data_IF_089919073857
#
_entry.id   IF_089919073857
#
_cell.length_a   1.000
_cell.length_b   1.000
_cell.length_c   1.000
_cell.angle_alpha   90.00
_cell.angle_beta   90.00
_cell.angle_gamma   90.00
#
_symmetry.space_group_name_H-M   'P 1'
#
loop_
_entity.id
_entity.type
_entity.pdbx_description
1 polymer ?
#
# COMPACT_ATOMS: atom_id res chain seq x y z
N UNK A 1 -63.14 0.60 25.90
CA UNK A 1 -64.36 -0.56 25.49
C UNK A 1 -62.67 -1.44 24.47
N UNK A 2 -62.54 -2.47 24.95
CA UNK A 2 -61.60 -3.31 23.93
C UNK A 2 -62.76 -4.39 23.41
N UNK A 3 -62.30 -4.52 21.96
CA UNK A 3 -62.85 -5.18 20.83
C UNK A 3 -62.43 -6.33 20.88
N UNK A 4 -63.36 -7.50 21.64
CA UNK A 4 -62.97 -8.71 21.76
C UNK A 4 -62.84 -9.28 20.01
N UNK A 5 -61.86 -9.71 19.64
CA UNK A 5 -61.63 -9.90 18.30
C UNK A 5 -61.50 -11.64 18.49
N UNK A 6 -62.50 -12.38 19.20
CA UNK A 6 -62.73 -13.74 19.40
C UNK A 6 -62.91 -14.57 17.32
N UNK A 7 -61.99 -15.53 17.67
CA UNK A 7 -61.92 -16.46 16.29
C UNK A 7 -63.05 -17.01 15.51
N UNK A 8 -63.39 -16.91 14.09
CA UNK A 8 -64.55 -17.37 13.89
C UNK A 8 -64.55 -18.93 13.72
N UNK A 9 -64.77 -19.92 14.42
CA UNK A 9 -64.86 -21.43 14.44
C UNK A 9 -65.21 -21.84 13.37
N UNK A 10 -65.47 -21.11 12.15
CA UNK A 10 -66.12 -21.82 11.15
C UNK A 10 -65.21 -21.60 10.00
N UNK A 11 -63.61 -20.99 10.03
CA UNK A 11 -63.01 -21.03 9.05
C UNK A 11 -62.22 -22.65 9.36
N UNK A 12 -62.27 -23.44 8.52
CA UNK A 12 -61.37 -24.63 8.21
C UNK A 12 -59.43 -23.85 7.69
N UNK A 13 -59.17 -24.87 9.01
CA UNK A 13 -57.40 -23.85 9.03
C UNK A 13 -57.01 -24.58 7.17
N UNK A 14 -56.35 -23.42 6.92
CA UNK A 14 -56.09 -23.74 5.08
C UNK A 14 -54.91 -24.79 5.83
N UNK A 15 -54.60 -26.03 4.77
CA UNK A 15 -53.87 -26.75 5.03
C UNK A 15 -52.24 -25.82 4.63
N UNK A 16 -51.15 -26.42 5.55
CA UNK A 16 -49.91 -25.67 4.87
C UNK A 16 -49.41 -25.54 3.30
N UNK A 17 -49.44 -24.87 2.36
CA UNK A 17 -49.20 -24.90 1.27
C UNK A 17 -47.62 -26.03 1.54
N UNK A 18 -47.33 -26.48 0.59
CA UNK A 18 -46.32 -26.82 0.15
C UNK A 18 -44.87 -25.48 -0.33
N UNK A 19 -44.52 -25.35 0.86
CA UNK A 19 -43.29 -24.38 0.38
C UNK A 19 -42.76 -24.39 -1.12
N UNK A 20 -42.73 -23.65 -2.14
CA UNK A 20 -42.01 -24.15 -2.98
C UNK A 20 -40.23 -24.09 -2.93
N UNK A 21 -39.47 -24.95 -3.08
CA UNK A 21 -38.45 -24.58 -3.20
C UNK A 21 -37.28 -22.81 -3.07
N UNK A 22 -36.75 -22.70 -2.18
CA UNK A 22 -36.34 -21.39 -2.50
C UNK A 22 -35.45 -21.44 -3.69
N UNK A 23 -35.53 -20.26 -4.64
CA UNK A 23 -34.90 -20.55 -5.45
C UNK A 23 -32.91 -20.49 -5.30
N UNK A 24 -32.06 -21.15 -5.56
CA UNK A 24 -30.86 -21.21 -5.49
C UNK A 24 -30.10 -19.84 -5.48
N UNK A 25 -29.67 -19.32 -3.71
CA UNK A 25 -29.16 -18.06 -3.70
C UNK A 25 -28.00 -17.59 -5.19
N UNK A 26 -27.97 -16.52 -5.61
CA UNK A 26 -27.33 -16.27 -6.79
C UNK A 26 -25.57 -16.29 -6.29
N UNK A 27 -24.80 -16.47 -6.94
CA UNK A 27 -23.23 -17.36 -6.46
C UNK A 27 -22.65 -15.91 -6.27
N UNK A 28 -21.86 -15.89 -5.04
CA UNK A 28 -21.18 -14.79 -4.52
C UNK A 28 -20.89 -13.53 -5.98
N UNK A 29 -21.22 -12.61 -5.56
CA UNK A 29 -20.07 -12.01 -6.29
C UNK A 29 -18.55 -11.70 -6.34
N UNK A 30 -17.84 -11.60 -7.65
CA UNK A 30 -16.66 -12.28 -7.71
C UNK A 30 -16.27 -11.06 -6.65
N UNK A 31 -15.31 -11.42 -5.94
CA UNK A 31 -14.06 -10.05 -5.01
C UNK A 31 -13.41 -9.31 -5.71
N UNK A 32 -13.83 -7.76 -5.61
CA UNK A 32 -12.93 -6.89 -6.17
C UNK A 32 -11.91 -7.20 -6.59
N UNK A 33 -10.63 -7.29 -7.80
CA UNK A 33 -9.73 -7.48 -7.93
C UNK A 33 -8.81 -6.51 -8.91
N UNK A 34 -8.00 -6.36 -8.10
CA UNK A 34 -7.11 -5.40 -9.00
C UNK A 34 -6.46 -5.21 -10.25
N UNK A 35 -7.03 -4.38 -11.15
CA UNK A 35 -6.83 -4.92 -12.30
C UNK A 35 -5.28 -4.99 -12.73
N UNK A 36 -4.85 -5.48 -13.57
CA UNK A 36 -3.12 -5.94 -13.66
C UNK A 36 -2.65 -5.57 -14.00
N UNK A 37 -2.96 -4.18 -15.00
CA UNK A 37 -2.07 -2.64 -14.89
C UNK A 37 -1.51 -1.99 -14.19
N UNK A 38 -2.64 -1.67 -12.80
CA UNK A 38 -1.91 -1.13 -11.74
C UNK A 38 -0.52 -2.07 -11.11
N UNK A 39 -0.72 -3.04 -11.09
CA UNK A 39 0.20 -4.20 -10.60
C UNK A 39 1.72 -4.01 -11.03
N UNK A 40 1.63 -3.81 -12.41
CA UNK A 40 2.95 -3.15 -13.37
C UNK A 40 3.13 -2.18 -13.42
N UNK A 41 2.27 -1.19 -12.61
CA UNK A 41 2.57 0.29 -12.72
C UNK A 41 3.52 0.39 -11.47
N UNK A 42 3.31 -0.04 -10.48
CA UNK A 42 3.80 -0.34 -9.19
C UNK A 42 4.96 -0.40 -8.98
N UNK A 43 5.33 -2.00 -9.74
CA UNK A 43 6.14 -2.69 -9.89
C UNK A 43 7.27 -2.10 -10.58
N UNK A 44 6.67 -1.22 -11.94
CA UNK A 44 7.87 -0.34 -12.60
C UNK A 44 8.41 0.69 -11.40
N UNK A 45 7.43 1.54 -10.77
CA UNK A 45 7.45 2.79 -10.14
C UNK A 45 8.73 2.51 -8.77
N UNK A 46 8.25 1.23 -8.36
CA UNK A 46 9.57 0.79 -7.33
C UNK A 46 10.62 0.80 -8.02
N UNK A 47 11.04 -0.17 -8.87
CA UNK A 47 11.80 -0.47 -9.46
C UNK A 47 12.64 1.07 -9.94
N UNK A 48 12.30 1.69 -10.59
CA UNK A 48 13.07 3.29 -11.21
C UNK A 48 13.65 3.96 -9.97
N UNK A 49 12.52 4.04 -8.70
CA UNK A 49 13.17 4.70 -7.79
C UNK A 49 13.55 3.87 -7.23
N UNK A 50 14.11 2.41 -6.75
CA UNK A 50 15.06 2.12 -6.42
C UNK A 50 16.55 2.35 -7.17
N UNK A 51 16.47 2.19 -8.59
CA UNK A 51 17.57 2.06 -9.31
C UNK A 51 17.75 3.73 -9.39
N UNK A 52 17.43 5.01 -8.91
CA UNK A 52 18.02 6.04 -8.80
C UNK A 52 18.24 6.48 -7.23
N UNK A 53 17.65 5.73 -6.66
CA UNK A 53 18.37 6.02 -5.13
C UNK A 53 19.42 5.50 -4.98
N UNK A 54 20.10 3.90 -5.84
CA UNK A 54 21.47 3.32 -6.01
C UNK A 54 22.22 4.02 -6.47
N UNK A 55 21.84 5.18 -7.56
CA UNK A 55 22.74 5.77 -8.25
C UNK A 55 23.13 7.18 -7.57
N UNK A 56 21.99 7.37 -6.66
CA UNK A 56 22.38 8.84 -6.11
C UNK A 56 23.35 8.41 -4.97
N UNK A 57 23.08 6.99 -4.15
CA UNK A 57 24.12 6.49 -3.00
C UNK A 57 25.82 6.69 -4.10
N UNK A 58 25.45 5.83 -5.07
CA UNK A 58 26.89 5.76 -6.18
C UNK A 58 27.55 7.17 -6.13
N UNK A 59 26.61 8.00 -6.22
CA UNK A 59 27.39 9.21 -6.95
C UNK A 59 27.84 9.78 -5.75
N UNK A 60 27.05 10.48 -4.63
CA UNK A 60 27.42 10.85 -3.47
C UNK A 60 27.82 10.25 -2.52
N UNK A 61 28.21 8.72 -2.09
CA UNK A 61 28.99 8.64 -1.32
C UNK A 61 30.53 7.70 -1.90
N UNK A 62 30.71 7.80 -3.01
CA UNK A 62 31.77 7.17 -3.54
C UNK A 62 33.05 8.25 -4.23
N UNK A 63 31.91 9.55 -5.00
CA UNK A 63 32.74 10.30 -5.45
C UNK A 63 32.49 12.10 -4.58
N UNK A 64 32.18 11.91 -3.43
CA UNK A 64 32.18 13.46 -2.62
C UNK A 64 33.30 12.72 -1.48
N UNK A 65 34.26 13.58 -1.75
CA UNK A 65 35.71 13.70 -1.20
C UNK A 65 35.94 14.99 -0.39
N UNK A 66 35.29 14.00 1.43
CA UNK A 66 35.10 15.21 2.42
C UNK A 66 34.83 14.34 3.46
N UNK A 67 34.85 15.22 4.86
CA UNK A 67 34.76 14.97 6.39
C UNK A 67 33.06 14.56 6.21
N UNK A 68 33.15 13.09 6.53
CA UNK A 68 31.39 12.79 7.20
C UNK A 68 31.07 13.91 8.59
N UNK A 69 30.53 14.88 7.84
CA UNK A 69 29.60 15.49 9.13
C UNK A 69 28.46 14.80 9.36
N UNK A 70 27.67 15.60 11.00
CA UNK A 70 26.61 14.52 11.42
C UNK A 70 25.37 14.40 10.50
N UNK A 71 25.23 15.46 9.66
CA UNK A 71 24.22 15.58 8.46
C UNK A 71 24.15 14.97 7.38
N UNK A 72 25.65 14.59 6.81
CA UNK A 72 25.98 13.33 5.51
C UNK A 72 25.58 12.11 6.74
N UNK A 73 26.24 11.67 7.55
CA UNK A 73 25.53 10.44 8.42
C UNK A 73 24.21 10.63 8.25
N UNK A 74 23.73 11.08 8.64
CA UNK A 74 22.08 11.01 8.85
C UNK A 74 21.41 10.95 7.99
N UNK A 75 21.39 11.77 6.25
CA UNK A 75 21.44 11.65 5.47
C UNK A 75 21.77 10.37 4.54
N UNK A 76 22.85 9.97 4.62
CA UNK A 76 23.41 8.03 4.57
C UNK A 76 22.14 7.25 4.83
N UNK A 77 21.82 7.74 6.73
CA UNK A 77 21.13 6.41 7.20
C UNK A 77 19.34 6.63 6.73
N UNK A 78 19.35 7.84 6.02
CA UNK A 78 18.05 8.25 5.68
C UNK A 78 17.90 7.46 3.87
N UNK A 79 18.82 6.78 3.17
CA UNK A 79 18.83 6.93 2.27
C UNK A 79 19.04 5.08 2.14
N UNK A 80 20.02 4.66 3.07
CA UNK A 80 19.77 3.19 3.50
C UNK A 80 18.18 2.77 4.15
N UNK A 81 17.53 3.09 4.99
CA UNK A 81 16.19 3.03 4.96
C UNK A 81 15.42 3.04 4.18
N UNK A 82 15.71 3.95 3.17
CA UNK A 82 14.63 4.44 1.71
C UNK A 82 14.72 2.96 1.28
N UNK A 83 16.10 2.94 0.59
CA UNK A 83 16.60 1.63 -0.31
C UNK A 83 15.82 0.36 0.36
N UNK A 84 16.53 0.01 1.32
CA UNK A 84 15.15 -1.10 2.66
C UNK A 84 14.33 -1.26 2.49
N UNK A 85 13.33 -0.25 2.03
CA UNK A 85 12.13 -0.30 2.32
C UNK A 85 11.14 -0.50 0.88
N UNK A 86 12.60 0.19 0.03
CA UNK A 86 12.34 0.14 -1.79
C UNK A 86 11.89 -1.38 -1.54
N UNK A 87 12.75 -2.11 -1.09
CA UNK A 87 13.15 -3.79 -1.24
C UNK A 87 12.20 -4.45 -0.81
N UNK A 88 11.80 -4.07 0.04
CA UNK A 88 10.94 -4.65 0.93
C UNK A 88 9.07 -4.61 0.38
N UNK A 89 8.71 -3.58 -0.39
CA UNK A 89 7.75 -3.06 -1.27
C UNK A 89 7.86 -3.97 -2.45
N UNK A 90 8.87 -3.70 -2.85
CA UNK A 90 9.20 -4.65 -4.43
C UNK A 90 8.72 -5.86 -3.71
N UNK A 91 9.90 -7.01 -3.32
CA UNK A 91 9.58 -8.06 -2.84
C UNK A 91 8.61 -8.56 -2.17
N UNK A 92 7.16 -7.85 -2.05
CA UNK A 92 6.40 -7.65 -1.25
C UNK A 92 5.14 -7.68 -2.47
N UNK A 93 5.44 -6.88 -3.08
CA UNK A 93 4.44 -6.46 -4.71
C UNK A 93 4.53 -7.85 -5.43
N UNK A 94 6.14 -8.41 -5.45
CA UNK A 94 6.24 -9.71 -6.01
C UNK A 94 5.27 -11.02 -5.47
N UNK A 95 5.66 -10.64 -4.28
CA UNK A 95 5.12 -12.09 -3.74
C UNK A 95 3.49 -11.96 -3.17
N UNK A 96 2.54 -11.04 -4.10
CA UNK A 96 1.05 -11.30 -4.12
C UNK A 96 0.19 -12.09 -4.21
N UNK A 97 0.48 -13.04 -4.12
CA UNK A 97 -0.51 -14.45 -4.57
C UNK A 97 -1.66 -14.30 -3.86
N UNK A 98 -1.57 -13.26 -3.23
CA UNK A 98 -3.30 -12.79 -3.16
C UNK A 98 -3.56 -11.46 -3.37
N UNK A 99 -4.44 -10.91 -4.43
CA UNK A 99 -4.71 -10.12 -5.38
C UNK A 99 -5.81 -9.57 -4.14
N UNK A 100 -5.90 -9.58 -2.78
CA UNK A 100 -6.60 -8.64 -2.05
C UNK A 100 -6.53 -7.41 -1.82
N UNK A 101 -7.22 -6.15 -2.03
CA UNK A 101 -7.45 -4.72 -2.12
C UNK A 101 -6.63 -4.64 -0.54
N UNK A 102 -6.42 -5.06 0.25
CA UNK A 102 -6.43 -4.47 1.88
C UNK A 102 -4.60 -4.54 1.82
N UNK A 103 -4.27 -5.85 1.21
CA UNK A 103 -2.87 -5.80 1.00
C UNK A 103 -1.91 -4.97 0.20
N UNK A 104 -2.72 -4.69 -0.72
CA UNK A 104 -2.38 -3.81 -1.90
C UNK A 104 -2.17 -2.41 -1.63
N UNK A 105 -3.12 -2.19 -0.45
CA UNK A 105 -2.85 -0.75 0.23
C UNK A 105 -2.00 -0.43 1.06
N UNK A 106 -1.41 -1.54 1.44
CA UNK A 106 -0.54 -1.96 2.14
C UNK A 106 0.88 -1.55 2.13
N UNK A 107 1.17 -2.14 0.42
CA UNK A 107 2.50 -2.09 -0.41
C UNK A 107 2.28 -0.71 -1.05
N UNK A 108 1.45 -0.28 -0.96
CA UNK A 108 1.49 1.26 -1.67
C UNK A 108 1.96 2.48 -0.50
N UNK A 109 1.50 1.89 1.00
CA UNK A 109 1.56 2.84 1.91
C UNK A 109 3.18 2.89 1.97
N UNK A 110 3.91 1.41 1.91
CA UNK A 110 5.32 1.25 2.78
C UNK A 110 6.18 2.11 1.52
N UNK A 111 5.76 2.32 0.32
CA UNK A 111 6.30 2.47 -1.11
C UNK A 111 6.36 4.43 -0.60
N UNK A 112 5.12 4.83 -0.12
CA UNK A 112 5.34 6.07 -0.29
C UNK A 112 6.05 6.76 0.56
N UNK A 113 6.25 5.55 2.17
CA UNK A 113 7.19 6.02 3.11
C UNK A 113 8.71 6.39 2.95
N UNK A 114 8.84 5.27 1.57
CA UNK A 114 10.41 4.98 1.48
C UNK A 114 10.58 6.23 0.46
N UNK A 115 9.69 6.38 -0.35
CA UNK A 115 10.06 7.40 -0.98
C UNK A 115 9.84 9.48 0.14
N UNK A 116 9.07 9.39 0.91
CA UNK A 116 9.39 10.54 1.41
C UNK A 116 10.67 9.95 2.38
N UNK A 117 11.24 8.82 2.55
CA UNK A 117 12.37 9.19 3.26
C UNK A 117 13.57 9.61 2.38
N UNK A 118 13.03 8.72 1.19
CA UNK A 118 14.43 9.07 0.32
C UNK A 118 14.69 10.64 -0.06
N UNK A 119 13.10 11.71 -0.09
CA UNK A 119 13.32 13.00 -0.20
C UNK A 119 13.64 14.09 1.03
N UNK A 120 13.52 13.29 1.88
CA UNK A 120 13.94 13.51 3.20
C UNK A 120 15.61 13.66 3.59
N UNK A 121 16.19 12.52 3.36
CA UNK A 121 17.31 12.24 3.02
C UNK A 121 18.55 13.26 1.98
N UNK A 122 17.80 13.31 0.49
CA UNK A 122 18.26 14.02 -0.47
C UNK A 122 18.51 15.54 0.32
N UNK A 123 17.16 16.01 0.55
CA UNK A 123 16.95 17.59 0.72
C UNK A 123 18.18 17.39 1.95
N UNK A 124 18.08 16.98 2.86
CA UNK A 124 19.40 17.27 4.30
C UNK A 124 20.78 17.17 3.76
N UNK A 125 21.28 16.31 2.56
CA UNK A 125 22.06 15.69 1.60
C UNK A 125 22.67 17.33 0.51
N UNK A 126 21.18 17.76 0.23
CA UNK A 126 21.62 18.99 -0.62
C UNK A 126 22.08 20.21 0.49
N UNK A 127 21.33 20.42 1.19
CA UNK A 127 21.46 21.40 2.53
C UNK A 127 22.84 21.47 2.98
N UNK A 128 23.52 20.26 3.29
CA UNK A 128 24.70 19.79 3.88
C UNK A 128 25.98 20.40 3.02
N UNK A 129 25.82 20.11 1.77
CA UNK A 129 26.16 20.84 0.55
C UNK A 129 26.75 21.85 0.57
N UNK A 130 25.00 22.45 -0.38
CA UNK A 130 25.39 24.23 0.43
C UNK A 130 25.70 24.94 1.33
N UNK A 131 25.82 24.70 2.42
CA UNK A 131 26.30 25.29 3.67
C UNK A 131 28.02 24.68 3.83
N UNK A 132 28.12 23.81 3.37
CA UNK A 132 29.59 23.71 3.34
C UNK A 132 30.26 24.55 1.96
N UNK A 133 29.70 24.93 0.91
CA UNK A 133 29.94 25.64 -0.05
C UNK A 133 30.46 27.05 0.42
N UNK A 134 29.48 27.98 1.42
CA UNK A 134 29.35 28.83 2.16
C UNK A 134 30.25 29.32 2.88
N UNK A 135 30.95 28.31 3.29
CA UNK A 135 32.45 28.57 4.70
C UNK A 135 33.49 28.82 4.03
N UNK A 136 33.86 28.42 2.80
CA UNK A 136 35.16 28.75 1.54
C UNK A 136 34.91 29.79 1.32
#
# INVERSE_FOLDING_TARGET
MPSDTSPDPRHPATPPQPQAPLPPSPPPAPAPIVPSGFRQGIITAITVLLGFSLAFWRFWGLESPGYWSRASLAAAACLIVAVALQILALFRALRLEDDSIPEYRKTVRWFIVSAIALLVGLTIAMMDAALTEQVD
#
